data_IF_966736434762
#
_entry.id   IF_966736434762
#
_cell.length_a   1.000
_cell.length_b   1.000
_cell.length_c   1.000
_cell.angle_alpha   90.00
_cell.angle_beta   90.00
_cell.angle_gamma   90.00
#
_symmetry.space_group_name_H-M   'P 1'
#
loop_
_entity.id
_entity.type
_entity.pdbx_description
1 polymer ?
#
# COMPACT_ATOMS: atom_id res chain seq x y z
N UNK A 1 3.72 -21.90 -4.43
CA UNK A 1 4.74 -20.87 -4.65
C UNK A 1 4.32 -19.84 -5.04
N UNK A 2 3.26 -19.60 -6.02
CA UNK A 2 2.70 -18.46 -6.48
C UNK A 2 2.01 -17.28 -5.07
N UNK A 3 0.93 -18.57 -4.95
CA UNK A 3 0.41 -17.38 -3.55
C UNK A 3 1.23 -17.52 -2.24
N UNK A 4 2.16 -17.96 -2.28
CA UNK A 4 3.07 -17.78 -0.99
C UNK A 4 3.95 -16.66 -1.22
N UNK A 5 4.25 -16.48 -2.47
CA UNK A 5 5.24 -14.85 -2.97
C UNK A 5 4.13 -13.70 -2.94
N UNK A 6 2.58 -13.48 -3.15
CA UNK A 6 1.82 -12.81 -2.88
C UNK A 6 1.52 -12.51 -2.10
N UNK A 7 1.21 -13.51 -0.92
CA UNK A 7 1.13 -13.72 0.58
C UNK A 7 2.08 -12.93 1.58
N UNK A 8 3.39 -12.75 0.78
CA UNK A 8 4.79 -12.48 1.73
C UNK A 8 5.04 -10.53 0.97
N UNK A 9 4.28 -10.40 -0.11
CA UNK A 9 4.75 -8.85 -0.20
C UNK A 9 3.28 -8.28 -0.41
N UNK A 10 2.12 -9.32 0.48
CA UNK A 10 0.62 -8.48 0.92
C UNK A 10 0.84 -7.99 2.20
N UNK A 11 1.55 -8.86 2.96
CA UNK A 11 2.08 -8.47 3.91
C UNK A 11 2.91 -7.68 4.27
N UNK A 12 4.31 -7.25 3.28
CA UNK A 12 5.37 -6.24 3.50
C UNK A 12 4.72 -5.17 3.21
N UNK A 13 3.48 -5.37 2.36
CA UNK A 13 2.93 -3.69 2.00
C UNK A 13 1.73 -3.22 3.22
N UNK A 14 1.68 -4.14 3.63
CA UNK A 14 0.89 -3.92 5.22
C UNK A 14 1.48 -3.14 6.16
N UNK A 15 2.62 -3.96 6.39
CA UNK A 15 3.78 -3.26 7.17
C UNK A 15 4.19 -2.03 6.73
N UNK A 16 4.69 -1.76 5.86
CA UNK A 16 4.76 -0.37 5.64
C UNK A 16 4.12 0.43 5.59
N UNK A 17 2.59 0.43 5.23
CA UNK A 17 1.38 1.16 5.54
C UNK A 17 0.97 1.31 6.42
N UNK A 18 0.93 0.59 7.67
CA UNK A 18 0.74 0.54 9.23
C UNK A 18 2.31 1.64 9.98
N UNK A 19 3.42 1.22 9.46
CA UNK A 19 4.48 2.46 9.83
C UNK A 19 4.18 3.82 9.45
N UNK A 20 3.81 3.61 8.20
CA UNK A 20 3.89 5.25 7.53
C UNK A 20 2.96 5.99 8.14
N UNK A 21 1.66 5.28 8.04
CA UNK A 21 0.49 6.02 9.01
C UNK A 21 0.63 6.03 9.88
N UNK A 22 1.37 5.53 11.62
CA UNK A 22 2.34 5.85 12.04
C UNK A 22 3.47 7.33 12.54
N UNK A 23 3.91 7.21 11.47
CA UNK A 23 5.07 8.25 10.68
C UNK A 23 4.30 9.53 10.85
N UNK A 24 3.14 9.95 9.94
CA UNK A 24 2.16 10.74 9.98
C UNK A 24 1.53 11.94 11.55
N UNK A 25 2.24 12.92 11.56
CA UNK A 25 1.81 13.69 12.34
C UNK A 25 0.20 13.45 12.50
N UNK A 26 -0.76 13.71 13.38
CA UNK A 26 -2.42 13.82 13.37
C UNK A 26 -2.63 15.13 12.88
N UNK A 27 -1.54 16.11 12.60
CA UNK A 27 -2.39 17.44 12.03
C UNK A 27 -1.92 17.17 10.76
N UNK A 28 -1.57 15.82 9.94
CA UNK A 28 -1.29 16.01 8.71
C UNK A 28 -2.61 15.89 7.89
N UNK A 29 -2.41 16.30 7.11
CA UNK A 29 -4.02 16.29 6.12
C UNK A 29 -4.49 15.49 5.52
N UNK A 30 -3.55 14.15 5.25
CA UNK A 30 -3.49 12.92 4.65
C UNK A 30 -4.41 12.16 6.18
N UNK A 31 -3.86 12.18 7.22
CA UNK A 31 -4.22 11.25 8.07
C UNK A 31 -5.72 12.05 8.44
N UNK A 32 -5.84 13.05 8.65
CA UNK A 32 -7.45 13.98 8.68
C UNK A 32 -8.44 13.24 8.06
N UNK A 33 -7.63 13.27 6.36
CA UNK A 33 -8.73 12.90 5.13
C UNK A 33 -9.13 11.49 5.48
N UNK A 34 -7.99 10.41 5.73
CA UNK A 34 -7.80 9.41 6.01
C UNK A 34 -9.25 8.80 6.97
N UNK A 35 -8.84 9.34 8.35
CA UNK A 35 -9.63 9.36 9.74
C UNK A 35 -10.92 9.93 9.56
N UNK A 36 -11.36 10.93 8.77
CA UNK A 36 -12.44 11.59 8.59
C UNK A 36 -13.40 11.18 7.36
N UNK A 37 -13.16 9.92 6.48
CA UNK A 37 -13.87 9.37 5.84
C UNK A 37 -13.76 10.04 4.74
N UNK A 38 -13.57 11.55 4.58
CA UNK A 38 -14.22 12.58 3.06
C UNK A 38 -13.23 12.34 2.13
N UNK A 39 -12.28 11.67 1.69
CA UNK A 39 -11.53 11.43 0.30
C UNK A 39 -10.64 10.27 1.00
N UNK A 40 -11.06 8.87 0.87
CA UNK A 40 -10.34 7.98 0.38
C UNK A 40 -8.34 7.47 0.35
N UNK A 41 -8.63 6.36 1.07
CA UNK A 41 -8.02 5.35 1.06
C UNK A 41 -6.09 6.23 1.46
N UNK A 42 -6.41 5.44 2.40
CA UNK A 42 -4.28 5.19 2.61
C UNK A 42 -3.65 4.78 1.63
N UNK A 43 -4.88 3.76 1.20
CA UNK A 43 -3.83 3.12 -0.12
C UNK A 43 -3.59 4.22 -1.06
N UNK A 44 -3.71 4.77 -1.03
CA UNK A 44 -3.01 6.37 -2.52
C UNK A 44 -1.46 6.43 -1.55
N UNK A 45 -1.36 7.03 -0.26
CA UNK A 45 -0.38 7.50 0.28
C UNK A 45 0.72 6.30 0.41
N UNK A 46 0.67 5.03 0.79
CA UNK A 46 1.31 3.73 0.71
C UNK A 46 1.56 3.75 -0.63
N UNK A 47 0.96 3.89 -2.13
CA UNK A 47 1.56 4.28 -2.99
C UNK A 47 2.37 5.25 -3.29
N UNK A 48 2.33 6.55 -2.90
CA UNK A 48 3.14 7.45 -3.23
C UNK A 48 4.25 7.84 -1.85
N UNK A 49 4.43 6.88 -0.98
CA UNK A 49 5.29 7.24 -0.01
C UNK A 49 6.16 5.89 0.53
N UNK A 50 5.29 4.56 0.41
CA UNK A 50 5.50 3.39 0.46
C UNK A 50 5.86 2.43 -0.86
N UNK A 51 4.92 1.75 -1.21
CA UNK A 51 5.28 1.01 -2.29
C UNK A 51 3.96 0.99 -3.00
N UNK A 52 4.37 0.75 -4.50
CA UNK A 52 3.28 0.53 -5.18
C UNK A 52 2.64 -0.53 -5.03
N UNK A 53 3.25 -1.93 -4.73
CA UNK A 53 2.85 -3.21 -4.77
C UNK A 53 3.21 -4.37 -6.26
N UNK A 54 1.93 -5.43 -6.02
CA UNK A 54 1.69 -6.10 -6.92
C UNK A 54 0.77 -6.01 -7.83
N UNK A 55 0.84 -5.88 -8.55
CA UNK A 55 0.33 -5.46 -10.27
C UNK A 55 -0.50 -7.30 -10.60
N UNK A 56 -2.01 -7.02 -11.19
CA UNK A 56 -2.10 -7.54 -12.89
C UNK A 56 -1.88 -7.36 -13.71
N UNK A 57 -1.20 -8.63 -14.28
CA UNK A 57 -1.06 -8.88 -16.18
C UNK A 57 -2.50 -8.69 -16.68
N UNK A 58 -2.31 -8.45 -18.19
CA UNK A 58 -3.76 -8.23 -18.93
C UNK A 58 -4.40 -9.72 -18.83
N UNK A 59 -3.45 -10.36 -18.96
CA UNK A 59 -4.39 -12.07 -18.23
C UNK A 59 -5.00 -12.44 -16.91
N UNK A 60 -4.75 -11.56 -15.95
CA UNK A 60 -5.99 -11.18 -14.92
C UNK A 60 -4.90 -11.67 -13.83
N UNK A 61 -3.68 -12.77 -13.90
CA UNK A 61 -2.32 -13.32 -13.19
C UNK A 61 -1.93 -11.69 -12.16
N UNK A 62 -1.61 -12.04 -11.16
CA UNK A 62 -1.18 -11.00 -10.22
C UNK A 62 0.64 -11.38 -10.60
N UNK A 63 1.34 -10.58 -11.05
CA UNK A 63 2.78 -10.49 -11.41
C UNK A 63 3.31 -10.78 -10.08
N UNK A 64 4.96 -11.97 -9.77
CA UNK A 64 5.35 -12.09 -8.76
C UNK A 64 6.13 -11.46 -8.19
N UNK A 65 6.77 -10.56 -9.46
CA UNK A 65 7.43 -9.14 -8.83
C UNK A 65 6.74 -7.88 -8.72
N UNK A 66 6.81 -7.49 -7.48
CA UNK A 66 5.96 -6.39 -6.69
C UNK A 66 7.02 -5.00 -7.12
N UNK A 67 6.39 -4.12 -7.90
CA UNK A 67 6.83 -2.80 -7.92
C UNK A 67 7.06 -2.08 -6.44
N UNK A 68 8.32 -2.03 -5.92
CA UNK A 68 8.64 -1.68 -4.84
C UNK A 68 9.49 -0.05 -4.93
N UNK A 69 9.31 0.38 -5.89
CA UNK A 69 9.58 2.12 -5.93
C UNK A 69 8.02 2.79 -5.81
N UNK A 70 8.53 4.10 -4.70
CA UNK A 70 6.87 4.99 -4.60
C UNK A 70 7.22 5.98 -6.11
#
# INVERSE_FOLDING_TARGET
RYNAVIEIWTNAKDRIQAKLMKSLDKTNPIFMMSDSGARGNASNFTQLAGMRGLMAAPSGKIIELPITSS
#
